data_IF_336343011179
#
_entry.id   IF_336343011179
#
_cell.length_a   1.000
_cell.length_b   1.000
_cell.length_c   1.000
_cell.angle_alpha   90.00
_cell.angle_beta   90.00
_cell.angle_gamma   90.00
#
_symmetry.space_group_name_H-M   'P 1'
#
loop_
_entity.id
_entity.type
_entity.pdbx_description
1 polymer ?
#
# COMPACT_ATOMS: atom_id res chain seq x y z
N UNK A 1 49.79 38.14 62.66
CA UNK A 1 48.53 39.23 62.63
C UNK A 1 48.95 40.07 61.56
N UNK A 2 48.43 39.67 60.51
CA UNK A 2 48.19 40.42 59.13
C UNK A 2 46.83 40.23 58.55
N UNK A 3 46.06 41.40 58.10
CA UNK A 3 44.58 41.13 57.57
C UNK A 3 44.78 40.51 56.22
N UNK A 4 43.88 39.88 55.99
CA UNK A 4 43.10 39.63 54.82
C UNK A 4 42.09 40.56 54.27
N UNK A 5 42.62 41.49 53.22
CA UNK A 5 41.60 42.17 52.65
C UNK A 5 40.66 41.20 51.45
N UNK A 6 39.40 41.39 51.89
CA UNK A 6 38.50 40.85 50.78
C UNK A 6 38.35 41.94 49.93
N UNK A 7 38.18 41.51 48.20
CA UNK A 7 38.19 41.79 47.06
C UNK A 7 37.03 41.02 46.80
N UNK A 8 35.49 42.22 47.08
CA UNK A 8 34.15 41.50 46.27
C UNK A 8 34.36 41.84 44.67
N UNK A 9 34.51 40.94 43.64
CA UNK A 9 33.89 41.10 42.27
C UNK A 9 32.45 41.21 42.37
N UNK A 10 31.84 41.75 41.89
CA UNK A 10 30.32 42.03 41.16
C UNK A 10 30.36 41.61 40.09
N UNK A 11 30.01 39.83 39.90
CA UNK A 11 29.35 39.71 38.85
C UNK A 11 28.21 39.97 38.27
N UNK A 12 28.45 40.43 37.26
CA UNK A 12 27.03 41.54 36.54
C UNK A 12 26.53 40.50 36.01
N UNK A 13 24.83 39.82 36.20
CA UNK A 13 24.47 39.06 35.85
C UNK A 13 23.33 39.72 34.12
N UNK A 14 23.91 39.72 32.97
CA UNK A 14 22.74 40.20 32.00
C UNK A 14 22.25 38.66 32.40
N UNK A 15 21.10 38.94 31.74
CA UNK A 15 20.37 37.59 31.61
C UNK A 15 20.22 37.20 30.01
N UNK A 16 20.97 36.45 29.99
CA UNK A 16 20.81 35.72 28.36
C UNK A 16 19.15 35.69 28.35
N UNK A 17 18.85 35.46 27.61
CA UNK A 17 17.48 35.49 27.15
C UNK A 17 17.82 34.24 25.90
N UNK A 18 17.51 32.67 26.80
CA UNK A 18 17.61 31.69 25.77
C UNK A 18 16.43 31.70 24.93
N UNK A 19 16.46 31.83 23.85
CA UNK A 19 15.47 31.73 23.01
C UNK A 19 15.67 30.11 23.15
N UNK A 20 14.73 29.41 23.40
CA UNK A 20 14.61 28.24 23.70
C UNK A 20 14.07 27.66 21.78
N UNK A 21 14.63 27.05 21.33
CA UNK A 21 14.39 26.34 19.98
C UNK A 21 13.25 25.28 20.20
N UNK A 22 12.18 25.61 20.14
CA UNK A 22 11.01 24.73 20.54
C UNK A 22 11.37 23.66 19.05
N UNK A 23 12.25 22.80 19.50
CA UNK A 23 12.46 21.60 18.59
C UNK A 23 10.87 20.60 18.46
N UNK A 24 10.31 21.29 16.97
CA UNK A 24 8.96 20.81 16.37
C UNK A 24 8.62 21.51 15.33
N UNK A 25 8.64 22.75 15.79
CA UNK A 25 7.91 23.42 14.35
C UNK A 25 8.99 23.95 12.99
N UNK A 26 8.66 22.70 11.99
CA UNK A 26 9.59 22.84 10.66
C UNK A 26 8.38 24.39 10.17
N UNK A 27 9.24 24.39 9.07
CA UNK A 27 8.50 25.24 8.09
C UNK A 27 6.96 25.39 8.11
N UNK A 28 6.29 25.83 8.23
CA UNK A 28 4.73 26.17 8.22
C UNK A 28 4.11 27.19 6.86
N UNK A 29 3.50 26.70 5.95
CA UNK A 29 2.99 27.52 4.89
C UNK A 29 0.83 27.68 4.86
N UNK A 30 0.48 28.60 5.19
CA UNK A 30 -1.05 28.70 5.19
C UNK A 30 -1.71 28.39 4.44
N UNK A 31 -1.28 28.39 3.46
CA UNK A 31 -2.06 27.52 2.27
C UNK A 31 -2.07 26.08 2.15
N UNK A 32 -0.82 25.73 2.93
CA UNK A 32 -0.81 24.31 2.66
C UNK A 32 -2.06 23.84 4.31
N UNK A 33 -1.33 25.07 5.37
CA UNK A 33 -2.62 24.94 6.54
C UNK A 33 -4.41 24.65 6.55
N UNK A 34 -4.21 25.16 5.03
CA UNK A 34 -5.55 25.48 4.96
C UNK A 34 -6.06 23.90 4.85
N UNK A 35 -5.16 23.02 4.10
CA UNK A 35 -5.82 21.85 3.17
C UNK A 35 -6.32 20.92 4.15
N UNK A 36 -5.70 21.43 5.55
CA UNK A 36 -5.65 20.28 6.50
C UNK A 36 -6.22 20.74 7.71
N UNK A 37 -6.65 22.05 8.03
CA UNK A 37 -7.69 22.69 9.04
C UNK A 37 -8.56 21.48 9.37
N UNK A 38 -9.43 21.15 8.60
CA UNK A 38 -10.33 19.85 8.89
C UNK A 38 -10.12 18.62 9.61
N UNK A 39 -8.66 18.55 10.00
CA UNK A 39 -7.87 17.32 10.16
C UNK A 39 -7.63 17.55 11.99
N UNK A 40 -7.32 19.24 12.07
CA UNK A 40 -6.68 19.39 13.07
C UNK A 40 -7.35 19.52 14.42
N UNK A 41 -7.72 18.25 15.03
CA UNK A 41 -8.39 18.65 16.10
C UNK A 41 -7.79 17.25 17.35
N UNK A 42 -8.06 17.94 17.96
CA UNK A 42 -7.98 16.91 19.57
C UNK A 42 -8.09 15.92 19.93
N UNK A 43 -9.31 15.25 19.19
CA UNK A 43 -10.06 14.31 19.74
C UNK A 43 -10.56 13.63 18.01
N UNK A 44 -9.43 13.54 16.99
CA UNK A 44 -9.95 12.77 15.68
C UNK A 44 -8.29 12.24 15.69
N UNK A 45 -8.15 11.12 14.80
CA UNK A 45 -7.15 10.74 13.94
C UNK A 45 -7.15 12.10 12.93
N UNK A 46 -5.93 12.15 12.36
CA UNK A 46 -5.26 13.00 11.36
C UNK A 46 -4.60 12.60 10.31
N UNK A 47 -3.44 13.47 10.04
CA UNK A 47 -2.16 13.28 9.21
C UNK A 47 -0.68 14.11 9.50
N UNK A 48 0.19 13.49 9.18
CA UNK A 48 1.68 14.55 8.62
C UNK A 48 1.56 14.44 6.82
N UNK A 49 2.65 15.57 7.00
CA UNK A 49 2.42 16.13 5.52
C UNK A 49 3.78 17.08 5.47
N UNK A 50 4.59 16.30 4.34
CA UNK A 50 5.89 17.36 4.05
C UNK A 50 5.43 17.77 2.54
N UNK A 51 6.29 18.94 2.43
CA UNK A 51 6.55 19.35 1.08
C UNK A 51 7.77 19.98 0.37
N UNK A 52 8.48 19.23 0.09
CA UNK A 52 9.76 19.63 -0.48
C UNK A 52 9.51 20.40 -1.77
N UNK A 53 10.05 21.70 -2.44
CA UNK A 53 10.83 22.47 -3.36
C UNK A 53 11.67 22.76 -3.34
N UNK A 54 11.89 22.63 -4.79
CA UNK A 54 13.57 23.04 -5.16
C UNK A 54 14.55 22.29 -4.00
N UNK A 55 14.43 21.43 -3.54
CA UNK A 55 15.25 20.76 -2.88
C UNK A 55 14.93 21.00 -1.17
N UNK A 56 14.22 22.12 -1.00
CA UNK A 56 14.19 23.22 0.30
C UNK A 56 13.08 22.11 1.00
N UNK A 57 12.39 22.17 2.40
CA UNK A 57 11.24 21.62 2.77
C UNK A 57 10.44 23.30 3.29
N UNK A 58 9.45 23.12 2.58
CA UNK A 58 8.66 24.35 2.77
C UNK A 58 7.77 24.18 3.46
N UNK A 59 6.87 23.27 3.67
CA UNK A 59 5.88 22.73 4.65
C UNK A 59 6.32 21.32 5.18
N UNK A 60 6.57 21.82 6.67
CA UNK A 60 6.42 20.24 7.44
C UNK A 60 5.62 19.73 8.86
N UNK A 61 4.46 19.38 9.21
CA UNK A 61 3.58 19.40 9.86
C UNK A 61 3.06 18.16 10.21
N UNK A 62 2.08 17.97 11.54
CA UNK A 62 1.34 16.91 11.92
C UNK A 62 -0.13 17.47 12.41
N UNK A 63 -1.11 16.91 11.87
CA UNK A 63 -2.25 17.45 12.44
C UNK A 63 -3.32 16.16 12.73
N UNK A 64 -4.16 16.57 14.01
CA UNK A 64 -5.12 15.43 14.92
C UNK A 64 -3.93 14.13 15.64
N UNK A 65 -4.67 13.11 16.00
CA UNK A 65 -3.75 12.52 17.16
C UNK A 65 -3.73 11.42 16.52
N UNK A 66 -2.07 10.72 17.16
CA UNK A 66 -1.54 9.62 16.66
C UNK A 66 -2.04 7.92 17.55
N UNK A 67 -2.46 8.86 18.32
CA UNK A 67 -2.68 7.49 19.88
C UNK A 67 -3.61 8.18 20.62
N UNK A 68 -5.04 7.66 19.98
CA UNK A 68 -6.30 8.26 20.73
C UNK A 68 -6.81 7.58 22.50
N UNK A 69 -5.64 6.64 23.11
CA UNK A 69 -6.06 6.27 23.96
C UNK A 69 -5.02 7.21 25.30
N UNK A 70 -4.46 7.68 24.20
CA UNK A 70 -3.23 8.73 25.13
C UNK A 70 -3.41 9.87 24.94
N UNK A 71 -4.13 10.35 23.98
CA UNK A 71 -4.21 12.01 23.43
C UNK A 71 -2.80 12.49 22.91
N UNK A 72 -2.43 11.18 22.62
CA UNK A 72 -0.66 11.50 21.74
C UNK A 72 -0.65 12.34 20.21
N UNK A 73 -0.46 13.67 19.89
CA UNK A 73 -0.74 14.11 19.22
C UNK A 73 -0.02 13.50 17.67
N UNK A 74 -0.27 13.79 16.43
CA UNK A 74 0.32 13.22 15.22
C UNK A 74 1.72 14.85 14.99
N UNK A 75 2.82 14.43 15.03
CA UNK A 75 3.92 15.13 14.47
C UNK A 75 4.94 14.83 13.59
N UNK A 76 5.61 15.21 12.47
CA UNK A 76 6.43 14.86 11.33
C UNK A 76 7.71 13.43 11.81
N UNK A 77 7.13 13.20 13.37
CA UNK A 77 8.55 12.54 13.99
C UNK A 77 7.77 11.52 14.22
N UNK A 78 6.39 11.29 14.09
CA UNK A 78 5.11 10.11 14.30
C UNK A 78 5.62 9.25 13.17
N UNK A 79 5.36 8.03 13.28
CA UNK A 79 5.96 6.79 12.20
C UNK A 79 4.50 6.30 12.03
N UNK A 80 4.62 5.84 10.72
CA UNK A 80 3.22 5.16 9.92
C UNK A 80 3.62 4.29 9.17
N UNK A 81 2.46 2.86 9.33
CA UNK A 81 2.89 1.82 8.35
C UNK A 81 2.49 2.85 6.47
N UNK A 82 3.12 3.29 5.77
CA UNK A 82 3.05 3.78 4.51
C UNK A 82 2.48 2.74 3.26
N UNK A 83 1.75 1.71 4.07
CA UNK A 83 1.26 0.48 3.15
C UNK A 83 2.10 0.66 1.75
N UNK A 84 1.48 0.81 0.69
CA UNK A 84 2.60 0.24 -0.80
C UNK A 84 3.25 1.52 -1.50
N UNK A 85 3.24 2.68 -1.12
CA UNK A 85 4.72 3.46 -0.77
C UNK A 85 5.70 3.04 -0.53
N UNK A 86 5.92 1.79 -0.07
CA UNK A 86 6.62 0.80 0.48
C UNK A 86 7.74 -0.04 -1.00
N UNK A 87 6.94 0.06 -2.00
CA UNK A 87 7.00 -0.18 -3.18
C UNK A 87 8.29 0.19 -3.53
N UNK A 88 8.36 1.38 -3.85
CA UNK A 88 9.49 2.10 -4.71
C UNK A 88 10.78 1.74 -4.22
N UNK A 89 11.07 1.52 -2.57
CA UNK A 89 11.79 0.85 -1.69
C UNK A 89 12.13 -0.39 -1.92
N UNK A 90 11.63 -1.14 -1.98
CA UNK A 90 11.34 -2.74 -2.68
C UNK A 90 12.14 -2.64 -4.15
N UNK A 91 11.49 -1.61 -4.76
CA UNK A 91 12.32 -1.43 -6.31
C UNK A 91 13.88 -1.28 -6.30
N UNK A 92 13.89 0.12 -5.46
CA UNK A 92 15.06 0.25 -5.66
C UNK A 92 15.87 -0.51 -5.11
N UNK A 93 15.79 -1.30 -3.89
CA UNK A 93 16.39 -2.37 -3.61
C UNK A 93 16.81 -3.78 -4.51
N UNK A 94 15.66 -4.29 -5.38
CA UNK A 94 16.24 -5.29 -6.34
C UNK A 94 17.20 -4.39 -7.60
N UNK A 95 17.15 -3.25 -7.72
CA UNK A 95 18.29 -2.45 -8.63
C UNK A 95 19.03 -2.20 -7.73
N UNK A 96 19.73 -1.91 -6.74
CA UNK A 96 20.39 -1.54 -5.94
C UNK A 96 21.47 -3.18 -6.63
N UNK A 97 21.11 -4.40 -6.00
CA UNK A 97 21.06 -5.24 -5.88
C UNK A 97 21.61 -6.37 -7.11
N UNK A 98 20.64 -5.58 -8.12
CA UNK A 98 21.47 -6.05 -9.74
C UNK A 98 22.55 -5.34 -10.06
N UNK A 99 22.83 -4.23 -9.43
CA UNK A 99 24.32 -2.93 -9.76
C UNK A 99 25.07 -4.03 -8.94
N UNK A 100 25.15 -4.45 -8.08
CA UNK A 100 26.26 -5.38 -7.44
C UNK A 100 26.08 -7.04 -7.79
N UNK A 101 25.85 -7.22 -8.79
CA UNK A 101 25.57 -8.29 -9.88
C UNK A 101 25.18 -9.40 -9.17
N UNK A 102 24.42 -9.77 -7.83
CA UNK A 102 23.91 -10.64 -7.57
C UNK A 102 22.86 -11.22 -8.18
N UNK A 103 21.91 -10.08 -8.96
CA UNK A 103 20.79 -10.68 -10.09
C UNK A 103 20.65 -10.26 -10.61
N UNK A 104 19.53 -11.06 -11.91
CA UNK A 104 19.38 -10.31 -13.56
C UNK A 104 17.86 -10.23 -13.33
N UNK A 105 17.65 -8.88 -13.67
CA UNK A 105 15.92 -8.65 -13.54
C UNK A 105 15.10 -10.05 -14.60
N UNK A 106 15.97 -10.10 -15.71
CA UNK A 106 15.86 -10.58 -16.77
C UNK A 106 15.65 -12.23 -16.78
N UNK A 107 16.46 -12.75 -15.86
CA UNK A 107 16.45 -14.23 -15.42
C UNK A 107 14.91 -14.85 -14.62
N UNK A 108 15.29 -16.13 -14.94
CA UNK A 108 14.03 -16.70 -14.39
C UNK A 108 14.29 -17.07 -12.82
N UNK A 109 12.86 -16.10 -12.44
CA UNK A 109 12.55 -16.09 -10.92
C UNK A 109 12.53 -17.37 -10.45
N UNK A 110 12.83 -18.56 -10.63
CA UNK A 110 12.39 -20.15 -9.85
C UNK A 110 13.84 -19.93 -10.12
N UNK A 111 14.96 -19.69 -10.25
CA UNK A 111 16.29 -20.05 -10.52
C UNK A 111 16.81 -18.96 -8.94
N UNK A 112 16.18 -18.32 -8.85
CA UNK A 112 16.53 -17.86 -7.08
C UNK A 112 15.41 -18.39 -6.41
N UNK A 113 14.32 -18.67 -6.24
CA UNK A 113 13.31 -18.99 -5.70
C UNK A 113 12.77 -20.81 -6.01
N UNK A 114 13.48 -21.71 -6.04
CA UNK A 114 13.06 -23.07 -6.15
C UNK A 114 11.73 -23.70 -5.74
N UNK A 115 11.04 -23.15 -4.42
CA UNK A 115 9.80 -23.23 -4.21
C UNK A 115 8.87 -22.70 -5.50
N UNK A 116 9.00 -22.15 -6.08
CA UNK A 116 7.68 -21.14 -6.88
C UNK A 116 7.57 -22.44 -7.80
N UNK A 117 6.60 -22.68 -8.05
CA UNK A 117 5.79 -23.30 -8.74
C UNK A 117 5.89 -23.36 -10.07
N UNK A 118 5.29 -24.39 -10.78
CA UNK A 118 6.43 -24.23 -12.56
C UNK A 118 5.15 -23.77 -13.25
N UNK A 119 4.67 -22.55 -13.17
CA UNK A 119 3.47 -21.56 -13.91
C UNK A 119 3.61 -21.91 -15.63
N UNK A 120 2.68 -21.47 -16.00
CA UNK A 120 2.84 -21.42 -17.98
C UNK A 120 3.69 -20.56 -17.90
N UNK A 121 4.89 -20.33 -18.21
CA UNK A 121 5.75 -18.95 -18.95
C UNK A 121 6.64 -18.81 -17.90
N UNK A 122 7.52 -17.84 -18.25
CA UNK A 122 8.70 -17.72 -17.14
C UNK A 122 8.36 -16.52 -16.79
N UNK A 123 8.55 -16.14 -15.38
CA UNK A 123 8.23 -15.16 -14.37
C UNK A 123 9.74 -14.28 -14.10
N UNK A 124 9.92 -13.32 -14.48
CA UNK A 124 11.24 -12.18 -14.06
C UNK A 124 10.92 -11.64 -12.42
N UNK A 125 11.81 -11.53 -12.35
CA UNK A 125 11.76 -10.33 -11.34
C UNK A 125 11.44 -8.51 -12.12
N UNK A 126 11.44 -8.76 -13.39
CA UNK A 126 11.47 -7.45 -13.96
C UNK A 126 9.57 -7.45 -14.09
N UNK A 127 9.19 -8.45 -14.53
CA UNK A 127 7.84 -9.14 -14.33
C UNK A 127 7.03 -8.23 -13.08
N UNK A 128 7.75 -9.09 -12.13
CA UNK A 128 7.48 -8.89 -10.18
C UNK A 128 6.85 -7.21 -10.37
N UNK A 129 8.32 -6.73 -10.75
CA UNK A 129 8.58 -4.91 -10.67
C UNK A 129 7.31 -3.85 -11.27
N UNK A 130 7.14 -4.74 -12.28
CA UNK A 130 5.80 -3.74 -13.41
C UNK A 130 4.66 -4.59 -13.22
N UNK A 131 4.15 -5.62 -12.18
CA UNK A 131 3.05 -5.66 -11.87
C UNK A 131 2.01 -7.02 -13.14
N UNK A 132 3.38 -7.37 -13.95
CA UNK A 132 3.27 -8.15 -15.25
C UNK A 132 3.05 -9.57 -15.01
N UNK A 133 3.23 -10.37 -14.16
CA UNK A 133 3.46 -11.66 -13.41
C UNK A 133 2.69 -12.54 -13.53
N UNK A 134 1.48 -11.97 -13.71
CA UNK A 134 0.32 -13.01 -13.96
C UNK A 134 -0.10 -13.03 -12.13
N UNK A 135 0.58 -13.15 -11.06
CA UNK A 135 0.67 -13.90 -9.90
C UNK A 135 -0.68 -13.20 -8.97
N UNK A 136 -1.19 -13.74 -8.85
CA UNK A 136 -2.69 -13.50 -8.08
C UNK A 136 -2.09 -12.50 -6.43
N UNK A 137 -3.15 -11.87 -6.31
CA UNK A 137 -2.78 -10.91 -5.26
C UNK A 137 -3.42 -10.83 -3.75
N UNK A 138 -2.38 -11.05 -2.84
CA UNK A 138 -2.49 -12.03 -1.66
C UNK A 138 -3.49 -11.60 -1.16
N UNK A 139 -3.70 -10.02 -0.62
CA UNK A 139 -4.76 -9.43 -0.25
C UNK A 139 -6.28 -10.02 -0.73
N UNK A 140 -6.65 -10.20 -1.66
CA UNK A 140 -8.13 -10.75 -2.22
C UNK A 140 -7.99 -12.16 -2.32
N UNK A 141 -6.97 -12.72 -2.37
CA UNK A 141 -6.95 -14.23 -1.93
C UNK A 141 -6.77 -14.78 -0.92
N UNK A 142 -6.49 -13.86 -0.09
CA UNK A 142 -6.49 -14.23 1.59
C UNK A 142 -7.32 -13.64 1.73
N UNK A 143 -8.94 -12.71 1.38
CA UNK A 143 -9.63 -12.71 2.33
C UNK A 143 -10.69 -13.36 1.60
N UNK A 144 -10.16 -13.95 0.18
CA UNK A 144 -11.64 -14.54 0.08
C UNK A 144 -11.31 -16.19 0.60
N UNK A 145 -10.09 -16.44 1.03
CA UNK A 145 -10.23 -17.35 1.92
C UNK A 145 -11.05 -17.43 3.61
N UNK A 146 -10.85 -16.06 3.84
CA UNK A 146 -11.16 -15.71 4.99
C UNK A 146 -10.25 -15.05 6.38
N UNK A 147 -9.30 -14.64 5.68
CA UNK A 147 -8.07 -13.76 6.15
C UNK A 147 -8.74 -12.38 6.48
N UNK A 148 -9.07 -12.09 7.55
CA UNK A 148 -9.76 -10.38 8.35
C UNK A 148 -8.54 -9.76 8.59
N UNK A 149 -8.69 -8.99 8.88
CA UNK A 149 -7.79 -7.54 9.44
C UNK A 149 -7.15 -7.82 10.43
N UNK A 150 -8.10 -8.45 11.46
CA UNK A 150 -7.83 -8.57 12.76
C UNK A 150 -6.96 -9.91 13.05
N UNK A 151 -6.71 -10.65 11.88
CA UNK A 151 -5.85 -11.62 11.90
C UNK A 151 -4.66 -11.36 11.75
N UNK A 152 -3.16 -12.01 12.47
CA UNK A 152 -1.67 -12.22 11.59
C UNK A 152 -1.49 -12.64 10.11
N UNK A 153 -1.42 -11.72 9.36
CA UNK A 153 -0.68 -11.61 8.37
C UNK A 153 0.85 -11.64 7.44
N UNK A 154 1.23 -12.68 8.15
CA UNK A 154 2.81 -12.76 8.06
C UNK A 154 3.54 -12.64 6.69
N UNK A 155 4.85 -12.56 6.29
CA UNK A 155 5.45 -12.73 5.37
C UNK A 155 5.26 -14.27 4.71
N UNK A 156 5.98 -14.95 5.52
CA UNK A 156 5.89 -16.62 5.35
C UNK A 156 4.50 -17.33 4.79
N UNK A 157 3.42 -16.69 5.56
CA UNK A 157 1.81 -17.10 5.13
C UNK A 157 1.74 -16.57 3.79
N UNK A 158 1.96 -14.98 3.50
CA UNK A 158 2.05 -14.70 1.74
C UNK A 158 2.71 -15.91 0.74
N UNK A 159 3.74 -15.74 1.39
CA UNK A 159 4.85 -16.65 0.51
C UNK A 159 4.13 -18.44 0.64
N UNK A 160 3.28 -18.98 1.64
CA UNK A 160 2.89 -20.16 1.50
C UNK A 160 1.42 -19.82 0.46
N UNK A 161 0.77 -18.80 0.39
CA UNK A 161 -0.35 -19.00 -0.14
C UNK A 161 0.43 -18.93 -1.69
N UNK A 162 1.34 -18.01 -2.31
CA UNK A 162 2.04 -18.12 -3.40
C UNK A 162 2.58 -19.43 -3.59
N UNK A 163 3.15 -20.34 -2.99
CA UNK A 163 3.78 -21.42 -3.01
C UNK A 163 2.84 -22.91 -3.58
N UNK A 164 1.20 -22.30 -3.12
CA UNK A 164 0.04 -23.19 -3.20
C UNK A 164 -0.89 -23.03 -4.29
N UNK A 165 -0.33 -21.64 -4.95
CA UNK A 165 -1.64 -21.12 -6.31
C UNK A 165 -1.19 -22.15 -7.70
N UNK A 166 -2.03 -22.82 -8.38
CA UNK A 166 -1.95 -23.55 -8.97
C UNK A 166 -1.57 -23.14 -11.22
N UNK A 167 -2.22 -21.89 -10.90
CA UNK A 167 -1.98 -21.05 -12.26
C UNK A 167 -2.08 -19.49 -12.07
N UNK A 168 -1.44 -19.59 -13.04
CA UNK A 168 -1.50 -17.75 -13.50
C UNK A 168 -3.11 -16.96 -13.79
N UNK A 169 -2.98 -15.13 -13.57
CA UNK A 169 -4.21 -14.94 -14.21
C UNK A 169 -4.26 -14.97 -15.43
N UNK A 170 -3.17 -14.92 -16.27
CA UNK A 170 -2.90 -14.55 -17.24
C UNK A 170 -0.96 -14.43 -17.62
N UNK A 171 -0.79 -14.80 -19.03
CA UNK A 171 0.46 -14.97 -19.18
C UNK A 171 1.62 -14.06 -18.82
N UNK A 172 2.83 -14.36 -18.28
CA UNK A 172 3.87 -13.05 -17.84
C UNK A 172 4.31 -12.36 -19.41
N UNK A 173 3.51 -10.93 -18.57
CA UNK A 173 4.19 -9.87 -19.62
C UNK A 173 3.65 -9.32 -20.71
N UNK A 174 2.29 -10.45 -20.80
CA UNK A 174 0.88 -10.35 -21.65
C UNK A 174 -0.48 -8.94 -21.38
N UNK A 175 -0.15 -8.79 -20.13
CA UNK A 175 -0.79 -8.33 -19.29
C UNK A 175 -0.29 -7.34 -18.38
N UNK A 176 -1.23 -6.23 -17.52
CA UNK A 176 -0.98 -5.44 -16.47
C UNK A 176 -1.85 -5.72 -15.35
N UNK A 177 -1.71 -6.48 -14.29
CA UNK A 177 -2.31 -6.73 -12.90
C UNK A 177 -1.51 -6.31 -11.55
N UNK A 178 -1.83 -5.29 -11.00
CA UNK A 178 -1.37 -4.98 -9.63
C UNK A 178 -1.46 -6.25 -8.42
N UNK A 179 -0.09 -6.28 -8.48
CA UNK A 179 -0.02 -7.56 -7.30
C UNK A 179 1.38 -7.36 -5.82
N UNK A 180 0.86 -7.41 -5.03
CA UNK A 180 1.77 -7.14 -4.12
C UNK A 180 2.40 -8.61 -3.77
N UNK A 181 1.66 -10.00 -4.16
CA UNK A 181 2.57 -10.84 -3.78
C UNK A 181 3.54 -10.84 -5.07
N UNK A 182 3.49 -10.24 -5.89
CA UNK A 182 4.74 -9.82 -7.36
C UNK A 182 6.53 -9.15 -6.27
N UNK A 183 5.65 -8.66 -5.83
CA UNK A 183 6.78 -7.58 -4.64
C UNK A 183 7.12 -8.20 -3.42
N UNK A 184 6.53 -8.86 -2.75
CA UNK A 184 6.58 -10.30 -1.81
C UNK A 184 7.45 -11.38 -2.46
N UNK A 185 7.68 -11.93 -3.52
CA UNK A 185 8.29 -12.84 -4.11
C UNK A 185 9.65 -11.88 -4.46
N UNK A 186 9.59 -10.86 -4.62
CA UNK A 186 11.09 -9.77 -4.92
C UNK A 186 11.64 -9.52 -3.84
N UNK A 187 11.27 -9.64 -2.24
CA UNK A 187 11.69 -9.31 -1.44
C UNK A 187 12.16 -10.83 -1.07
N UNK A 188 11.56 -11.63 -1.25
CA UNK A 188 12.24 -13.43 -1.49
C UNK A 188 13.72 -13.58 -2.06
N UNK A 189 13.54 -13.08 -2.92
CA UNK A 189 14.46 -13.22 -4.39
C UNK A 189 15.78 -12.45 -3.75
N UNK A 190 15.63 -11.06 -3.08
CA UNK A 190 16.58 -10.11 -2.28
C UNK A 190 17.07 -11.07 -1.67
N UNK A 191 16.22 -11.22 -0.34
CA UNK A 191 16.69 -11.96 0.91
C UNK A 191 18.39 -13.64 0.40
N UNK A 192 17.54 -14.55 -0.27
CA UNK A 192 18.41 -15.38 -0.73
C UNK A 192 19.23 -15.07 -1.63
N UNK A 193 19.11 -14.01 -2.60
CA UNK A 193 20.81 -13.41 -3.38
C UNK A 193 21.78 -12.74 -2.72
N UNK A 194 21.24 -11.83 -1.36
CA UNK A 194 22.51 -11.09 -0.70
C UNK A 194 22.85 -11.78 0.40
N UNK A 195 21.78 -12.83 0.93
CA UNK A 195 21.82 -13.99 2.11
C UNK A 195 21.80 -12.95 3.39
N UNK A 196 20.83 -12.15 3.46
CA UNK A 196 20.45 -11.02 4.66
C UNK A 196 18.98 -11.32 4.26
N UNK A 197 18.42 -10.64 5.60
CA UNK A 197 16.77 -10.13 5.56
C UNK A 197 16.95 -9.43 4.77
N UNK A 198 15.36 -8.89 4.02
CA UNK A 198 15.18 -7.98 3.50
C UNK A 198 15.34 -6.79 4.08
N UNK A 199 14.80 -6.67 5.47
CA UNK A 199 15.04 -5.66 6.26
C UNK A 199 16.55 -4.99 6.71
N UNK A 200 17.41 -6.26 7.02
CA UNK A 200 19.03 -5.67 7.09
C UNK A 200 19.49 -5.03 5.60
N UNK A 201 19.21 -6.04 4.45
CA UNK A 201 19.62 -5.43 3.13
C UNK A 201 19.40 -4.01 2.70
N UNK A 202 17.77 -3.71 2.94
CA UNK A 202 17.26 -2.34 3.14
C UNK A 202 17.44 -1.23 3.73
N UNK A 203 17.85 -1.40 5.33
CA UNK A 203 18.77 -0.74 6.37
C UNK A 203 19.94 -0.39 6.07
N UNK A 204 20.99 -1.02 5.43
CA UNK A 204 22.50 -1.08 5.35
C UNK A 204 22.39 -0.66 3.77
N UNK A 205 21.64 -1.00 2.93
CA UNK A 205 21.88 -0.06 1.61
C UNK A 205 20.91 1.27 1.20
N UNK A 206 20.03 1.80 1.70
CA UNK A 206 18.93 2.43 1.79
C UNK A 206 19.20 3.71 2.96
N UNK A 207 18.97 3.16 4.34
CA UNK A 207 17.79 3.31 4.72
C UNK A 207 19.27 4.57 5.90
N UNK A 208 20.28 3.69 6.29
CA UNK A 208 21.53 3.81 7.22
C UNK A 208 22.31 4.76 6.15
N UNK A 209 22.42 4.98 5.26
CA UNK A 209 22.93 5.51 4.16
C UNK A 209 22.65 7.01 4.06
N UNK A 210 21.13 7.33 4.20
CA UNK A 210 20.48 8.00 4.10
C UNK A 210 20.06 8.96 5.08
N UNK A 211 20.59 8.34 6.50
CA UNK A 211 20.13 8.50 8.11
C UNK A 211 18.66 8.81 8.37
N UNK A 212 18.20 7.87 7.45
CA UNK A 212 16.70 7.55 7.40
C UNK A 212 16.26 6.44 9.30
N UNK A 213 16.82 6.94 10.26
CA UNK A 213 16.64 6.30 11.66
C UNK A 213 15.62 5.67 12.26
N UNK A 214 14.60 6.52 11.76
CA UNK A 214 13.08 5.97 11.93
C UNK A 214 12.38 5.18 11.28
N UNK A 215 13.33 4.49 10.18
CA UNK A 215 12.37 4.00 8.77
C UNK A 215 13.08 2.18 8.77
N UNK A 216 12.44 1.61 8.88
CA UNK A 216 12.62 -0.06 8.65
C UNK A 216 11.30 -0.60 7.59
N UNK A 217 11.47 -1.86 7.34
CA UNK A 217 10.70 -2.97 7.06
C UNK A 217 10.29 -3.92 8.18
N UNK A 218 9.14 -3.91 8.45
CA UNK A 218 8.19 -4.61 9.78
C UNK A 218 8.27 -5.94 9.06
N UNK A 219 9.20 -6.98 9.60
CA UNK A 219 9.33 -8.29 9.86
C UNK A 219 8.31 -9.41 10.48
N UNK A 220 8.60 -8.31 11.92
CA UNK A 220 7.47 -8.96 13.65
C UNK A 220 6.87 -8.19 13.08
N UNK A 221 5.73 -8.56 13.39
CA UNK A 221 4.27 -7.96 13.41
C UNK A 221 4.15 -7.88 15.52
N UNK A 222 4.96 -8.82 16.17
CA UNK A 222 4.45 -7.95 17.42
C UNK A 222 5.72 -7.13 18.27
N UNK A 223 7.03 -6.39 17.12
CA UNK A 223 8.01 -5.72 17.38
C UNK A 223 7.38 -4.22 17.97
N UNK A 224 7.81 -3.86 18.63
CA UNK A 224 7.36 -2.59 19.49
C UNK A 224 8.23 -1.47 18.95
N UNK A 225 7.16 -0.51 17.93
CA UNK A 225 7.75 0.76 16.97
C UNK A 225 7.60 1.90 17.62
N UNK A 226 8.85 2.67 18.40
CA UNK A 226 8.38 3.55 19.27
C UNK A 226 8.12 5.28 18.19
N UNK A 227 7.12 5.85 18.95
CA UNK A 227 6.40 6.53 18.06
C UNK A 227 5.56 6.05 16.46
N UNK A 228 5.02 4.82 16.98
CA UNK A 228 4.43 4.59 15.98
C UNK A 228 2.97 5.31 16.42
N UNK A 229 1.95 5.80 14.99
CA UNK A 229 0.70 5.89 15.09
C UNK A 229 -0.37 5.25 15.05
N UNK A 230 -1.30 4.90 16.11
CA UNK A 230 -2.39 3.77 15.91
C UNK A 230 -3.35 4.34 14.69
N UNK A 231 -4.07 3.09 14.17
CA UNK A 231 -4.89 2.95 13.02
C UNK A 231 -6.06 2.54 13.32
N UNK A 232 -6.77 3.74 12.72
CA UNK A 232 -8.73 3.86 12.75
C UNK A 232 -9.42 3.82 11.98
N UNK A 233 -10.39 3.27 11.46
CA UNK A 233 -11.90 3.67 11.28
C UNK A 233 -12.43 4.81 11.71
N UNK A 234 -13.81 5.21 10.95
CA UNK A 234 -14.75 5.74 11.48
C UNK A 234 -15.65 4.84 12.20
N UNK A 235 -16.14 4.87 13.18
CA UNK A 235 -17.37 4.83 13.87
C UNK A 235 -18.52 5.51 13.83
N UNK A 236 -20.01 4.88 13.63
CA UNK A 236 -21.38 5.86 13.53
C UNK A 236 -21.82 5.97 14.63
N UNK A 237 -21.28 4.73 15.71
CA UNK A 237 -21.54 5.38 17.37
C UNK A 237 -20.75 5.82 18.17
N UNK A 238 -19.56 5.29 18.30
CA UNK A 238 -18.26 5.90 19.07
C UNK A 238 -17.48 6.87 18.61
N UNK A 239 -17.51 7.39 17.17
CA UNK A 239 -16.87 8.08 16.08
C UNK A 239 -15.70 7.87 15.48
N UNK A 240 -14.89 6.91 16.40
CA UNK A 240 -13.87 6.10 15.61
C UNK A 240 -13.40 4.78 16.72
N UNK A 241 -12.95 3.61 15.46
CA UNK A 241 -12.94 2.81 16.48
C UNK A 241 -11.32 2.50 15.84
N UNK A 242 -10.49 1.62 16.78
CA UNK A 242 -8.82 0.94 16.45
C UNK A 242 -9.04 -0.07 15.32
N UNK A 243 -8.61 0.11 14.21
CA UNK A 243 -8.13 -1.07 13.23
C UNK A 243 -6.91 -1.83 13.70
N UNK A 244 -7.14 -3.21 13.53
CA UNK A 244 -5.61 -3.57 13.95
C UNK A 244 -4.84 -3.80 12.95
N UNK A 245 -3.53 -3.66 12.89
CA UNK A 245 -2.89 -3.98 11.99
C UNK A 245 -1.73 -5.09 12.30
N UNK A 246 -1.67 -5.97 12.17
CA UNK A 246 -0.49 -7.28 12.45
C UNK A 246 -0.04 -8.39 11.13
N UNK A 247 0.65 -6.77 10.44
CA UNK A 247 1.01 -7.07 8.79
C UNK A 247 2.42 -6.86 8.87
N UNK A 248 2.83 -8.36 8.26
CA UNK A 248 4.52 -8.39 7.69
C UNK A 248 4.60 -8.86 6.11
N UNK A 249 4.57 -7.94 5.17
CA UNK A 249 4.36 -8.07 3.93
C UNK A 249 5.64 -7.17 3.55
N UNK A 250 6.81 -7.55 3.05
CA UNK A 250 7.95 -7.32 2.65
C UNK A 250 7.92 -7.03 1.62
N UNK A 251 9.08 -5.19 1.36
CA UNK A 251 8.76 -4.88 -0.25
C UNK A 251 7.00 -4.34 -0.50
N UNK A 252 6.11 -5.27 -0.18
CA UNK A 252 4.72 -4.33 -0.78
C UNK A 252 3.72 -3.67 0.09
N UNK A 253 4.42 -3.90 1.44
CA UNK A 253 3.74 -2.95 2.25
C UNK A 253 4.43 -2.63 3.84
N UNK A 254 4.14 -2.66 4.98
CA UNK A 254 4.80 -2.91 6.00
C UNK A 254 6.12 -2.22 6.45
N UNK A 255 6.35 -1.08 5.20
CA UNK A 255 7.01 0.00 5.55
C UNK A 255 6.68 1.11 7.06
N UNK A 256 7.30 0.76 7.62
CA UNK A 256 7.26 1.89 8.59
C UNK A 256 8.21 3.56 8.85
N UNK A 257 7.82 4.09 8.57
CA UNK A 257 8.58 5.48 8.56
C UNK A 257 7.76 6.38 8.98
N UNK A 258 8.90 7.66 9.55
CA UNK A 258 8.54 8.98 9.79
C UNK A 258 8.32 9.77 8.61
N UNK A 259 7.10 11.22 8.87
CA UNK A 259 7.54 11.77 7.24
C UNK A 259 9.03 12.84 7.70
N UNK A 260 9.57 12.50 8.96
CA UNK A 260 10.99 13.79 8.75
C UNK A 260 12.13 12.57 7.87
N UNK A 261 12.17 11.53 8.21
CA UNK A 261 12.31 10.08 7.02
C UNK A 261 12.38 10.45 5.82
N UNK A 262 11.21 10.81 5.81
CA UNK A 262 10.34 10.28 4.25
C UNK A 262 10.79 11.71 3.43
N UNK A 263 11.14 12.84 4.20
CA UNK A 263 11.09 14.08 3.30
C UNK A 263 12.94 13.93 3.25
N UNK A 264 13.43 13.37 3.66
CA UNK A 264 14.77 12.60 3.35
C UNK A 264 15.04 12.07 1.74
N UNK A 265 13.95 10.79 2.14
CA UNK A 265 13.53 9.86 0.80
C UNK A 265 13.48 10.79 -0.62
N UNK A 266 12.39 11.80 -0.27
CA UNK A 266 12.02 12.64 -1.33
C UNK A 266 13.12 13.37 -2.25
N UNK A 267 14.56 13.88 -1.24
CA UNK A 267 14.97 14.51 -2.00
C UNK A 267 16.29 13.43 -2.32
N UNK A 268 16.37 12.51 -2.26
CA UNK A 268 17.54 11.30 -2.72
C UNK A 268 16.92 11.41 -4.38
N UNK A 269 15.46 11.82 -4.57
CA UNK A 269 15.71 11.96 -5.76
C UNK A 269 16.25 12.86 -6.72
N UNK A 270 16.69 14.01 -5.95
CA UNK A 270 17.58 15.28 -6.80
C UNK A 270 19.23 14.88 -6.26
N UNK A 271 19.40 14.15 -5.00
CA UNK A 271 20.65 13.96 -4.38
C UNK A 271 21.27 13.06 -5.32
N UNK A 272 21.11 11.89 -5.57
CA UNK A 272 21.21 10.61 -5.96
C UNK A 272 22.14 9.60 -5.16
N UNK A 273 22.18 10.15 -3.73
CA UNK A 273 22.70 10.22 -2.45
C UNK A 273 23.00 8.64 -2.49
N UNK A 274 21.22 8.18 -2.65
CA UNK A 274 21.33 6.53 -2.78
C UNK A 274 21.33 5.83 -4.62
N UNK A 275 21.81 5.13 -4.82
CA UNK A 275 21.78 4.44 -6.18
C UNK A 275 22.25 5.28 -7.20
N UNK A 276 22.65 6.79 -7.14
CA UNK A 276 23.50 7.61 -8.16
C UNK A 276 22.34 7.87 -9.53
N UNK A 277 22.79 8.57 -10.32
CA UNK A 277 21.72 9.38 -11.32
C UNK A 277 20.89 8.09 -11.93
N UNK A 278 22.18 7.04 -12.06
CA UNK A 278 21.80 6.15 -13.04
C UNK A 278 20.29 4.92 -12.98
N UNK A 279 20.72 4.52 -11.13
CA UNK A 279 19.52 4.22 -10.91
C UNK A 279 18.67 5.37 -10.46
N UNK A 280 18.34 5.96 -10.40
CA UNK A 280 17.20 6.83 -10.39
C UNK A 280 16.37 7.19 -11.65
N UNK A 281 17.54 7.21 -12.37
CA UNK A 281 16.46 7.51 -13.87
C UNK A 281 16.37 6.17 -14.58
N UNK A 282 16.74 5.09 -14.13
CA UNK A 282 16.04 3.61 -13.97
C UNK A 282 14.71 3.73 -12.88
N UNK A 283 14.88 3.80 -12.16
CA UNK A 283 13.50 3.68 -11.36
C UNK A 283 12.23 4.50 -11.82
N UNK A 284 12.48 5.50 -13.00
CA UNK A 284 11.58 6.09 -13.74
C UNK A 284 10.84 5.58 -15.23
N UNK A 285 11.54 4.40 -15.47
CA UNK A 285 11.49 3.42 -16.72
C UNK A 285 10.41 2.93 -16.25
N UNK A 286 9.23 3.53 -17.24
CA UNK A 286 7.77 2.65 -17.51
C UNK A 286 7.88 1.28 -18.25
N UNK A 287 7.60 0.27 -17.42
CA UNK A 287 7.36 -1.51 -17.55
C UNK A 287 6.68 -1.19 -19.24
N UNK A 288 6.65 -2.40 -19.88
CA UNK A 288 6.49 -2.39 -21.57
C UNK A 288 5.95 -3.97 -21.48
N UNK A 289 4.60 -3.91 -21.93
CA UNK A 289 3.88 -5.61 -22.45
C UNK A 289 4.89 -5.90 -23.39
N UNK A 290 4.29 -7.00 -23.92
CA UNK A 290 4.69 -8.25 -24.75
C UNK A 290 4.72 -7.66 -26.06
N UNK A 291 3.24 -6.82 -26.02
CA UNK A 291 3.21 -6.61 -27.41
C UNK A 291 3.61 -5.06 -27.76
N UNK A 292 4.34 -4.45 -27.06
CA UNK A 292 5.04 -3.26 -26.99
C UNK A 292 4.26 -1.97 -26.30
N UNK A 293 2.85 -2.48 -25.85
CA UNK A 293 2.60 -1.25 -24.79
C UNK A 293 3.43 -1.07 -23.55
N UNK A 294 3.21 0.59 -23.34
CA UNK A 294 4.19 1.24 -22.64
C UNK A 294 3.07 1.07 -21.22
N UNK A 295 3.39 0.82 -20.10
CA UNK A 295 2.55 1.14 -18.81
C UNK A 295 2.54 2.07 -18.72
N UNK A 296 2.00 2.53 -17.64
CA UNK A 296 1.88 3.97 -16.69
C UNK A 296 2.18 3.78 -15.28
N UNK A 297 3.55 2.52 -15.08
CA UNK A 297 3.76 2.15 -13.90
C UNK A 297 5.52 2.26 -14.19
N UNK A 298 5.98 2.60 -13.13
CA UNK A 298 7.62 2.20 -12.86
C UNK A 298 8.15 1.56 -11.75
N UNK A 299 8.55 1.16 -11.51
CA UNK A 299 9.91 0.68 -10.26
C UNK A 299 9.00 1.27 -8.96
N UNK A 300 8.05 0.83 -8.88
CA UNK A 300 7.04 0.89 -7.45
C UNK A 300 6.21 2.74 -7.05
N UNK A 301 6.17 3.12 -8.77
CA UNK A 301 5.75 4.30 -8.78
C UNK A 301 4.76 4.52 -10.44
N UNK A 302 3.54 4.69 -10.02
CA UNK A 302 2.74 5.05 -11.01
C UNK A 302 3.43 6.28 -11.56
N UNK A 303 3.18 6.66 -13.00
CA UNK A 303 3.16 7.62 -13.75
C UNK A 303 2.26 7.99 -14.53
N UNK A 304 1.98 9.39 -13.97
CA UNK A 304 0.61 10.09 -14.15
C UNK A 304 0.77 11.54 -14.60
N UNK A 305 -0.58 11.83 -14.44
CA UNK A 305 -0.59 13.84 -15.02
C UNK A 305 -1.68 14.41 -14.10
N UNK A 306 -1.69 15.50 -13.36
CA UNK A 306 -2.06 16.56 -13.03
C UNK A 306 -2.63 17.52 -13.56
N UNK A 307 -3.44 18.23 -13.85
CA UNK A 307 -3.92 19.53 -14.82
C UNK A 307 -2.54 19.61 -16.03
N UNK A 308 -2.22 18.55 -16.50
CA UNK A 308 -1.16 18.89 -17.66
C UNK A 308 0.22 18.53 -16.90
N UNK A 309 0.53 18.83 -16.06
CA UNK A 309 1.90 18.33 -15.34
C UNK A 309 2.43 17.20 -14.99
N UNK A 310 3.29 16.17 -15.71
CA UNK A 310 3.65 15.08 -15.65
C UNK A 310 4.07 14.56 -14.25
N UNK A 311 3.59 13.23 -13.37
CA UNK A 311 3.86 13.08 -12.01
C UNK A 311 3.95 12.09 -11.74
N UNK A 312 5.10 11.38 -11.00
CA UNK A 312 5.35 10.18 -10.31
C UNK A 312 5.05 9.73 -9.10
N UNK A 313 4.23 8.98 -8.49
CA UNK A 313 3.89 9.00 -7.12
C UNK A 313 3.30 7.60 -6.91
N UNK A 314 2.72 7.46 -5.95
CA UNK A 314 2.53 6.26 -5.41
C UNK A 314 1.47 6.10 -3.97
N UNK A 315 0.14 5.67 -4.05
CA UNK A 315 -0.72 5.44 -3.02
C UNK A 315 -0.49 4.51 -2.22
N UNK A 316 -0.92 4.43 -1.10
CA UNK A 316 -1.09 3.31 0.27
C UNK A 316 -1.89 3.44 0.80
N UNK A 317 -2.69 1.94 0.93
CA UNK A 317 -3.92 1.70 2.00
C UNK A 317 -3.37 0.68 2.91
N UNK A 318 -3.67 0.13 3.96
CA UNK A 318 -3.92 -0.49 4.56
C UNK A 318 -3.72 -0.50 6.33
N UNK A 319 -5.40 -1.28 6.91
CA UNK A 319 -6.00 -0.87 7.63
C UNK A 319 -6.54 0.41 7.77
N UNK A 320 -6.58 0.89 8.91
CA UNK A 320 -7.23 2.67 9.00
C UNK A 320 -5.90 3.54 7.97
N UNK A 321 -4.14 3.14 7.71
CA UNK A 321 -3.63 4.01 7.24
C UNK A 321 -3.82 4.22 5.76
N UNK A 322 -3.94 5.51 5.40
CA UNK A 322 -3.88 6.20 3.91
C UNK A 322 -2.73 7.04 3.73
N UNK A 323 -2.06 6.81 2.40
CA UNK A 323 -0.93 7.53 2.36
C UNK A 323 -0.93 7.97 0.67
N UNK A 324 0.31 8.84 0.67
CA UNK A 324 0.54 9.04 -0.70
C UNK A 324 1.49 10.07 -1.06
N UNK A 325 2.11 9.73 -1.86
CA UNK A 325 3.20 10.73 -2.25
C UNK A 325 3.62 11.18 -3.73
N UNK A 326 3.53 12.15 -4.53
CA UNK A 326 3.14 12.43 -5.57
C UNK A 326 4.36 13.62 -6.14
N UNK A 327 5.27 13.14 -6.89
CA UNK A 327 6.49 14.23 -7.38
C UNK A 327 5.87 15.01 -8.73
N UNK A 328 6.54 16.25 -8.37
CA UNK A 328 6.16 16.73 -10.22
C UNK A 328 7.55 17.14 -11.05
N UNK A 329 8.00 16.29 -11.45
CA UNK A 329 9.24 16.05 -11.68
C UNK A 329 10.22 17.71 -12.44
N UNK A 330 9.30 18.05 -13.24
CA UNK A 330 9.87 19.45 -14.05
C UNK A 330 9.78 20.93 -12.73
N UNK A 331 8.76 20.60 -11.94
CA UNK A 331 8.64 21.80 -11.26
C UNK A 331 9.38 21.47 -9.52
N UNK A 332 10.20 20.08 -9.37
CA UNK A 332 10.69 19.96 -8.88
C UNK A 332 10.08 19.95 -6.92
N UNK A 333 9.29 20.01 -7.31
CA UNK A 333 7.77 19.59 -5.95
C UNK A 333 7.22 18.06 -5.79
N UNK A 334 7.89 18.08 -4.72
CA UNK A 334 7.21 16.87 -3.66
C UNK A 334 6.16 16.89 -2.63
N UNK A 335 5.18 15.83 -3.21
CA UNK A 335 4.50 16.17 -1.68
C UNK A 335 4.52 14.96 -1.00
N UNK A 336 4.14 14.52 0.35
CA UNK A 336 3.66 13.40 0.86
C UNK A 336 2.65 13.79 2.08
N UNK A 337 1.77 12.41 1.66
CA UNK A 337 0.55 13.05 2.82
C UNK A 337 -0.12 11.22 3.62
N UNK A 338 0.26 11.49 5.04
CA UNK A 338 0.12 9.96 5.39
C UNK A 338 -1.11 9.97 6.52
N UNK A 339 -2.36 9.69 6.34
CA UNK A 339 -3.34 9.62 7.53
C UNK A 339 -2.95 8.39 8.47
N UNK A 340 -3.83 8.36 9.45
CA UNK A 340 -4.10 7.30 10.08
C UNK A 340 -5.90 6.58 10.06
N UNK A 341 -6.58 7.21 9.52
CA UNK A 341 -7.92 7.22 9.58
C UNK A 341 -8.42 6.74 8.03
N UNK A 342 -9.09 5.99 8.10
CA UNK A 342 -9.25 4.81 6.73
C UNK A 342 -10.49 5.80 5.67
N UNK A 343 -10.60 6.69 6.40
CA UNK A 343 -11.37 7.53 4.80
C UNK A 343 -10.75 9.15 4.84
N UNK A 344 -9.48 8.97 5.35
CA UNK A 344 -9.49 10.12 4.71
C UNK A 344 -8.47 10.13 3.05
N UNK A 345 -8.37 11.06 2.77
CA UNK A 345 -8.05 11.38 1.27
C UNK A 345 -7.30 12.14 1.29
N UNK A 346 -5.75 11.25 1.18
CA UNK A 346 -4.26 12.11 1.29
C UNK A 346 -3.81 12.13 -0.20
N UNK A 347 -4.52 11.86 -1.48
CA UNK A 347 -4.38 12.32 -2.67
C UNK A 347 -4.84 13.25 -3.33
N UNK A 348 -6.10 13.27 -2.78
CA UNK A 348 -6.74 14.77 -3.44
C UNK A 348 -6.18 15.89 -1.87
N UNK A 349 -5.49 15.58 -0.56
CA UNK A 349 -4.74 16.54 0.02
C UNK A 349 -3.59 17.04 -1.04
N UNK A 350 -3.15 15.87 -0.94
CA UNK A 350 -1.28 16.01 -1.60
C UNK A 350 -1.56 16.78 -3.16
N UNK A 351 -2.75 16.80 -3.73
CA UNK A 351 -2.97 17.64 -4.99
C UNK A 351 -3.12 18.94 -4.60
N UNK A 352 -4.01 19.32 -3.92
CA UNK A 352 -4.53 20.93 -3.24
C UNK A 352 -3.16 21.39 -2.55
N UNK A 353 -2.36 20.79 -1.91
CA UNK A 353 -1.34 21.21 -1.70
C UNK A 353 -0.22 21.87 -2.77
N UNK A 354 0.01 20.53 -4.17
CA UNK A 354 0.43 20.89 -5.00
C UNK A 354 -0.18 22.32 -5.68
N UNK A 355 -1.41 22.43 -5.70
CA UNK A 355 -2.07 23.78 -6.05
C UNK A 355 -1.53 25.34 -5.75
N UNK A 356 -1.48 24.87 -4.59
CA UNK A 356 -0.83 25.89 -3.52
C UNK A 356 0.64 26.50 -4.35
N UNK A 357 1.02 25.76 -5.06
CA UNK A 357 2.73 26.17 -5.85
C UNK A 357 2.76 25.81 -7.17
N UNK A 358 1.59 25.54 -7.70
CA UNK A 358 1.54 24.98 -9.22
C UNK A 358 0.31 25.66 -9.87
N UNK A 359 -0.45 26.55 -9.09
CA UNK A 359 -1.77 26.42 -9.81
C UNK A 359 -1.57 27.28 -10.82
N UNK A 360 -0.34 28.45 -11.23
CA UNK A 360 -0.31 29.36 -12.41
C UNK A 360 0.69 28.53 -13.61
N UNK A 361 0.89 27.23 -13.38
CA UNK A 361 1.05 26.47 -14.77
C UNK A 361 -0.03 25.09 -14.76
N UNK A 362 -0.76 24.61 -13.91
CA UNK A 362 -1.43 23.78 -14.26
C UNK A 362 -2.56 24.36 -14.72
N UNK A 363 -3.07 23.50 -15.88
CA UNK A 363 -4.20 23.28 -16.78
C UNK A 363 -5.33 23.46 -15.90
N UNK A 364 -6.64 24.24 -16.03
CA UNK A 364 -7.92 24.22 -15.73
C UNK A 364 -8.59 22.85 -15.27
N UNK A 365 -8.98 22.70 -14.05
CA UNK A 365 -9.36 21.77 -13.37
C UNK A 365 -10.54 21.12 -14.56
N UNK A 366 -11.13 19.64 -14.83
CA UNK A 366 -11.87 19.76 -15.58
C UNK A 366 -13.47 19.56 -14.52
N UNK A 367 -14.30 19.84 -15.39
CA UNK A 367 -15.36 19.31 -15.11
C UNK A 367 -16.08 18.17 -14.16
N UNK A 368 -16.01 17.59 -13.18
CA UNK A 368 -16.43 16.21 -12.78
C UNK A 368 -17.57 15.69 -13.21
N UNK A 369 -17.84 15.33 -14.10
CA UNK A 369 -19.16 14.43 -14.45
C UNK A 369 -19.20 13.31 -14.39
N UNK A 370 -19.50 12.52 -13.33
CA UNK A 370 -19.87 11.10 -13.38
C UNK A 370 -21.16 10.56 -13.33
N UNK A 371 -21.05 9.43 -14.36
CA UNK A 371 -21.97 8.85 -15.09
C UNK A 371 -22.01 8.07 -14.37
N UNK A 372 -22.83 7.46 -13.84
CA UNK A 372 -23.41 5.73 -13.13
C UNK A 372 -23.78 5.57 -14.44
N UNK A 373 -23.44 4.03 -14.63
CA UNK A 373 -24.38 3.36 -15.58
C UNK A 373 -25.78 2.78 -15.40
N UNK A 374 -26.63 2.78 -15.61
CA UNK A 374 -27.75 1.80 -15.14
C UNK A 374 -27.28 0.54 -15.71
N UNK A 375 -27.61 -0.71 -14.29
CA UNK A 375 -27.50 -1.78 -14.45
C UNK A 375 -28.67 -2.37 -14.74
N UNK A 376 -28.74 -3.71 -15.80
CA UNK A 376 -30.01 -4.38 -16.05
C UNK A 376 -30.22 -5.47 -15.15
N UNK A 377 -31.05 -6.09 -13.99
CA UNK A 377 -31.21 -6.60 -13.09
C UNK A 377 -32.06 -8.02 -14.31
N UNK A 378 -31.24 -8.79 -13.62
CA UNK A 378 -31.90 -10.06 -14.19
C UNK A 378 -32.65 -10.99 -12.70
N UNK A 379 -34.02 -11.03 -12.68
CA UNK A 379 -34.84 -11.95 -11.56
C UNK A 379 -34.73 -13.17 -11.87
N UNK A 380 -34.46 -14.20 -11.48
CA UNK A 380 -34.28 -15.52 -11.25
C UNK A 380 -35.64 -15.77 -9.61
N UNK A 381 -36.14 -16.78 -9.97
CA UNK A 381 -37.20 -17.27 -9.06
C UNK A 381 -36.68 -18.08 -7.93
N UNK A 382 -37.40 -18.21 -7.06
CA UNK A 382 -36.58 -18.90 -5.27
C UNK A 382 -36.18 -20.77 -5.92
N UNK A 383 -36.79 -20.99 -6.99
CA UNK A 383 -36.80 -22.65 -7.07
C UNK A 383 -35.24 -22.19 -8.29
N UNK A 384 -35.44 -21.56 -9.06
CA UNK A 384 -34.05 -21.51 -9.88
C UNK A 384 -32.91 -21.14 -8.69
N UNK A 385 -33.07 -20.29 -7.72
CA UNK A 385 -31.96 -19.85 -7.29
C UNK A 385 -31.41 -21.10 -6.32
N UNK A 386 -32.14 -21.73 -6.19
CA UNK A 386 -32.06 -23.65 -5.16
C UNK A 386 -31.38 -24.43 -5.54
N UNK A 387 -31.11 -24.13 -6.91
CA UNK A 387 -30.26 -25.33 -7.51
C UNK A 387 -29.07 -24.72 -7.39
N UNK A 388 -28.31 -24.00 -7.03
CA UNK A 388 -27.37 -23.05 -6.69
C UNK A 388 -26.61 -23.14 -5.38
N UNK A 389 -27.57 -23.89 -4.37
CA UNK A 389 -27.33 -23.94 -3.11
C UNK A 389 -26.45 -25.48 -3.18
N UNK A 390 -25.61 -25.34 -1.57
CA UNK A 390 -24.25 -26.49 -1.43
C UNK A 390 -23.37 -25.92 -0.98
N UNK A 391 -22.21 -27.11 -1.07
CA UNK A 391 -21.11 -26.60 -0.45
C UNK A 391 -19.80 -26.55 -1.49
N UNK A 392 -19.36 -25.44 -1.70
CA UNK A 392 -18.15 -24.95 -2.51
C UNK A 392 -16.84 -24.94 -1.81
N UNK A 393 -15.87 -26.00 -2.13
CA UNK A 393 -14.06 -25.42 -1.52
C UNK A 393 -13.32 -25.60 -2.64
N UNK A 394 -12.69 -24.14 -2.33
CA UNK A 394 -11.18 -23.95 -2.92
C UNK A 394 -10.23 -24.93 -2.31
N UNK A 395 -9.43 -25.75 -3.12
CA UNK A 395 -8.10 -26.30 -2.59
C UNK A 395 -6.95 -25.23 -2.32
N UNK A 396 -6.62 -24.52 -3.32
CA UNK A 396 -5.19 -23.54 -3.07
C UNK A 396 -5.76 -22.98 -1.98
N UNK A 397 -7.00 -22.47 -1.56
CA UNK A 397 -7.39 -21.54 -0.18
C UNK A 397 -7.50 -21.83 0.66
N UNK A 398 -7.94 -23.35 0.67
CA UNK A 398 -8.21 -24.08 1.96
C UNK A 398 -9.85 -23.63 2.36
N UNK A 399 -9.80 -23.18 1.54
CA UNK A 399 -11.83 -22.04 2.43
C UNK A 399 -12.56 -22.79 1.40
N UNK A 400 -13.66 -22.46 2.08
CA UNK A 400 -15.30 -23.52 1.53
C UNK A 400 -16.10 -22.00 1.99
N UNK A 401 -17.31 -22.12 0.87
CA UNK A 401 -18.47 -21.43 0.89
C UNK A 401 -19.42 -22.49 0.70
N UNK A 402 -20.56 -21.99 2.32
CA UNK A 402 -21.64 -22.75 2.12
C UNK A 402 -22.99 -21.41 0.97
N UNK A 403 -23.10 -21.80 0.14
CA UNK A 403 -23.90 -20.98 -1.07
C UNK A 403 -25.95 -21.53 -0.60
N UNK A 404 -26.36 -20.49 -0.13
CA UNK A 404 -27.96 -20.92 0.26
C UNK A 404 -28.88 -19.63 -0.06
N UNK A 405 -30.31 -20.38 -0.86
CA UNK A 405 -30.95 -19.73 -1.21
C UNK A 405 -32.10 -18.92 -0.15
N UNK A 406 -32.32 -17.91 0.51
CA UNK A 406 -33.24 -17.53 1.67
C UNK A 406 -33.97 -15.99 0.64
N UNK A 407 -35.26 -16.02 1.08
CA UNK A 407 -35.85 -14.74 0.78
C UNK A 407 -35.67 -13.98 -0.28
N UNK A 408 -35.58 -15.19 -1.78
CA UNK A 408 -35.75 -14.31 -2.92
C UNK A 408 -34.24 -14.48 -3.22
N UNK A 409 -32.85 -14.18 -2.20
CA UNK A 409 -31.61 -13.57 -2.95
C UNK A 409 -30.94 -15.06 -2.76
N UNK A 410 -29.74 -15.06 -3.29
CA UNK A 410 -29.04 -16.41 -3.27
C UNK A 410 -28.23 -15.49 -2.15
N UNK A 411 -27.04 -16.34 -1.22
CA UNK A 411 -25.91 -16.00 -0.45
C UNK A 411 -24.75 -16.63 -0.25
N UNK A 412 -23.49 -16.14 -0.18
CA UNK A 412 -22.35 -17.05 0.03
C UNK A 412 -22.20 -16.59 1.77
N UNK A 413 -21.84 -18.09 2.34
CA UNK A 413 -22.06 -17.82 3.55
C UNK A 413 -20.32 -18.64 4.06
N UNK A 414 -19.44 -17.88 4.76
CA UNK A 414 -18.13 -18.40 5.23
C UNK A 414 -18.29 -18.20 6.52
N UNK A 415 -17.43 -19.08 6.60
CA UNK A 415 -17.64 -19.31 8.42
C UNK A 415 -16.26 -18.58 9.21
N UNK A 416 -15.43 -17.74 8.82
CA UNK A 416 -14.88 -16.53 8.80
C UNK A 416 -15.20 -15.29 8.46
N UNK A 417 -15.78 -14.85 6.86
CA UNK A 417 -16.12 -13.48 6.52
C UNK A 417 -17.68 -13.61 7.04
N UNK A 418 -17.69 -12.43 6.40
CA UNK A 418 -19.38 -11.52 7.12
C UNK A 418 -20.05 -12.34 5.34
N UNK A 419 -21.54 -12.82 5.56
CA UNK A 419 -22.11 -13.10 4.36
C UNK A 419 -22.01 -12.11 3.09
N UNK A 420 -21.98 -12.74 1.73
CA UNK A 420 -21.78 -11.77 0.78
C UNK A 420 -23.09 -12.39 -0.24
N UNK A 421 -24.05 -11.37 -0.62
CA UNK A 421 -24.97 -11.56 -1.04
C UNK A 421 -24.71 -11.38 -2.69
N UNK A 422 -25.50 -12.60 -3.12
CA UNK A 422 -25.14 -12.18 -4.71
C UNK A 422 -26.50 -12.31 -5.87
N UNK A 423 -26.24 -11.08 -6.65
CA UNK A 423 -27.25 -10.50 -7.31
C UNK A 423 -27.02 -11.41 -8.78
N UNK A 424 -27.84 -11.91 -9.41
CA UNK A 424 -27.53 -12.77 -10.57
C UNK A 424 -27.69 -11.56 -11.81
N UNK A 425 -27.28 -11.52 -12.88
CA UNK A 425 -26.27 -10.54 -14.26
C UNK A 425 -26.48 -11.41 -15.32
N UNK A 426 -26.60 -12.25 -15.15
CA UNK A 426 -26.48 -13.39 -16.38
C UNK A 426 -26.62 -14.88 -16.31
N UNK A 427 -26.74 -15.97 -17.37
CA UNK A 427 -26.94 -17.39 -17.31
C UNK A 427 -25.55 -17.57 -16.22
N UNK A 428 -25.99 -18.43 -15.08
CA UNK A 428 -24.95 -18.79 -14.07
C UNK A 428 -24.00 -17.54 -13.55
N UNK A 429 -24.59 -16.38 -13.73
CA UNK A 429 -23.26 -15.42 -13.54
C UNK A 429 -24.18 -14.82 -12.24
N UNK A 430 -23.48 -14.27 -11.09
CA UNK A 430 -23.86 -13.46 -10.26
C UNK A 430 -22.84 -12.32 -9.76
N UNK A 431 -23.21 -11.25 -9.37
CA UNK A 431 -22.38 -10.04 -8.82
C UNK A 431 -22.77 -10.32 -7.36
N UNK A 432 -21.40 -9.92 -6.21
CA UNK A 432 -21.30 -10.14 -5.18
C UNK A 432 -21.49 -8.55 -4.75
N UNK A 433 -21.82 -8.35 -3.42
CA UNK A 433 -21.68 -7.04 -2.87
C UNK A 433 -20.60 -6.90 -1.96
N UNK A 434 -19.85 -8.18 -1.77
CA UNK A 434 -18.69 -8.16 -0.71
C UNK A 434 -17.24 -8.14 -2.13
N UNK A 435 -16.04 -7.64 -1.36
CA UNK A 435 -15.21 -6.93 -1.88
C UNK A 435 -13.95 -8.23 -2.26
N UNK A 436 -14.15 -9.08 -1.70
CA UNK A 436 -13.44 -10.27 -2.00
C UNK A 436 -13.70 -11.47 -2.49
N UNK A 437 -15.60 -10.90 -3.69
CA UNK A 437 -16.32 -12.33 -3.82
C UNK A 437 -17.08 -11.31 -5.25
N UNK A 438 -16.17 -10.12 -6.00
CA UNK A 438 -17.24 -9.51 -6.78
C UNK A 438 -17.94 -9.93 -8.13
N UNK A 439 -17.57 -11.04 -8.46
CA UNK A 439 -18.13 -11.69 -9.38
C UNK A 439 -17.89 -13.14 -8.91
N UNK A 440 -18.79 -14.53 -9.11
CA UNK A 440 -19.16 -15.58 -9.18
C UNK A 440 -19.74 -15.88 -10.43
N UNK A 441 -18.92 -16.95 -10.98
CA UNK A 441 -19.68 -18.02 -12.47
C UNK A 441 -19.40 -18.87 -11.98
N UNK A 442 -20.81 -19.60 -11.87
CA UNK A 442 -21.19 -21.09 -11.95
C UNK A 442 -20.65 -21.44 -13.08
N UNK A 443 -20.44 -22.92 -12.86
CA UNK A 443 -20.38 -24.18 -13.92
C UNK A 443 -21.01 -25.31 -13.69
N UNK A 444 -21.50 -25.89 -15.19
CA UNK A 444 -21.84 -26.98 -14.71
C UNK A 444 -21.41 -28.02 -15.41
N UNK A 445 -21.31 -29.30 -14.78
CA UNK A 445 -20.97 -30.57 -16.17
C UNK A 445 -21.68 -31.04 -17.22
N UNK A 446 -21.48 -32.14 -17.97
CA UNK A 446 -21.79 -32.35 -19.30
C UNK A 446 -23.29 -32.68 -19.19
N UNK A 447 -23.98 -33.39 -17.98
CA UNK A 447 -24.96 -33.41 -17.42
C UNK A 447 -25.72 -32.30 -17.14
N UNK A 448 -25.95 -31.13 -17.15
CA UNK A 448 -26.38 -30.18 -16.48
C UNK A 448 -26.19 -29.73 -15.42
N UNK A 449 -25.73 -30.26 -14.21
CA UNK A 449 -25.86 -30.23 -12.90
C UNK A 449 -24.34 -29.54 -12.66
N UNK A 450 -24.81 -28.55 -11.44
CA UNK A 450 -23.56 -27.33 -11.10
C UNK A 450 -22.32 -28.44 -10.39
N UNK A 451 -21.16 -27.92 -10.97
CA UNK A 451 -19.93 -28.84 -9.94
C UNK A 451 -19.17 -27.82 -9.41
N UNK A 452 -18.95 -26.55 -9.66
CA UNK A 452 -17.90 -25.62 -9.04
C UNK A 452 -18.67 -24.10 -9.53
N UNK A 453 -18.07 -23.14 -9.09
CA UNK A 453 -17.88 -21.93 -9.53
C UNK A 453 -16.55 -20.58 -9.40
N UNK A 454 -16.55 -20.50 -9.91
CA UNK A 454 -14.92 -19.35 -9.97
C UNK A 454 -15.77 -18.32 -9.56
N UNK A 455 -14.50 -17.82 -9.12
CA UNK A 455 -14.36 -16.50 -8.49
C UNK A 455 -13.84 -15.41 -9.57
N UNK A 456 -13.59 -14.23 -10.04
CA UNK A 456 -13.26 -13.26 -10.52
C UNK A 456 -13.27 -11.31 -10.12
N UNK A 457 -11.93 -11.05 -9.91
CA UNK A 457 -12.11 -9.41 -9.37
C UNK A 457 -10.94 -9.25 -10.49
N UNK A 458 -10.66 -7.67 -9.63
CA UNK A 458 -9.34 -6.97 -10.67
C UNK A 458 -8.00 -7.66 -10.14
N UNK A 459 -7.99 -8.62 -9.20
CA UNK A 459 -6.67 -8.96 -9.00
C UNK A 459 -6.35 -10.35 -9.05
N UNK A 460 -7.79 -11.06 -8.96
CA UNK A 460 -7.48 -12.60 -8.99
C UNK A 460 -8.70 -13.03 -9.75
N UNK A 461 -8.21 -13.84 -10.56
CA UNK A 461 -9.07 -14.67 -12.04
C UNK A 461 -9.26 -15.81 -11.68
N UNK A 462 -10.39 -16.19 -11.87
CA UNK A 462 -10.61 -18.00 -12.06
C UNK A 462 -10.62 -18.65 -10.93
N UNK A 463 -10.53 -18.50 -9.69
CA UNK A 463 -10.11 -19.01 -8.24
C UNK A 463 -11.42 -20.31 -8.43
N UNK A 464 -11.39 -21.00 -7.92
CA UNK A 464 -12.05 -22.21 -8.67
C UNK A 464 -12.56 -22.77 -7.08
N UNK A 465 -13.72 -22.90 -7.09
CA UNK A 465 -14.51 -23.66 -5.46
C UNK A 465 -15.39 -24.82 -6.44
N UNK A 466 -14.51 -25.96 -5.87
CA UNK A 466 -15.58 -27.54 -6.09
C UNK A 466 -16.59 -27.47 -5.98
N UNK A 467 -17.66 -28.30 -5.88
CA UNK A 467 -18.91 -28.77 -4.96
C UNK A 467 -18.89 -29.78 -4.31
N UNK A 468 -18.60 -29.51 -3.18
CA UNK A 468 -18.72 -31.01 -2.43
C UNK A 468 -19.55 -31.61 -1.88
N UNK A 469 -21.00 -31.29 -1.56
CA UNK A 469 -22.28 -31.98 -1.37
C UNK A 469 -23.34 -30.88 -1.84
N UNK A 470 -24.60 -31.52 -1.82
CA UNK A 470 -25.73 -30.75 -2.24
C UNK A 470 -25.88 -30.53 -1.19
#
# INVERSE_FOLDING_TARGET
MTMVRSFFFGLLLIPLSGCGMEEGVGPIHPGVEAVFADLDRDNAPGAAVGVLLDGEVVHRAGYGIADMDHGIPITPGTVFDIASISKQFGAMAALLLEGEGLIDLDADARSYVPELPDFEGVITPRHLVHHTSGIRDWPHSMMLGGVTYTDVISFDQILRMLYQQEDLDFPPGSEYSYSNTGYNLLARIIEVQSGESFREYTDQRIFEPLGMGNTHFSDNHLEIVPGRAESYAPDAEEGYQRVVNQLTALASSSLNTSMDDFLVWMRNYETGQVGGAETLERMLLQGVLNDGEVLSYAYGLTRGEYRGLPTFGHGGSWAGFRTNFVRFPEQNLSVAVFCNVSDCDPAGRARRVAEVFLEAEMSPAPDRDSQQEQQKSVTLSLAQLREYEGWYRSVELDSSYEVVADGGELTALHWRNRRANLTPIGDDEFRGDAPWLPLVRFTRDGSGRLNSFTVTGSRVRNMVFERRRP
#
